data_IF_779345763590
#
_entry.id   IF_779345763590
#
_cell.length_a   1.000
_cell.length_b   1.000
_cell.length_c   1.000
_cell.angle_alpha   90.00
_cell.angle_beta   90.00
_cell.angle_gamma   90.00
#
_symmetry.space_group_name_H-M   'P 1'
#
loop_
_entity.id
_entity.type
_entity.pdbx_description
1 polymer ?
#
# COMPACT_ATOMS: atom_id res chain seq x y z
N UNK A 1 -53.88 -10.67 23.18
CA UNK A 1 -53.42 -9.66 22.45
C UNK A 1 -52.00 -9.31 22.79
N UNK A 2 -50.74 -9.89 22.46
CA UNK A 2 -49.90 -9.61 22.41
C UNK A 2 -49.46 -8.88 21.01
N UNK A 3 -48.37 -8.12 20.91
CA UNK A 3 -47.24 -8.09 21.40
C UNK A 3 -46.50 -6.41 21.89
N UNK A 4 -45.98 -6.37 23.05
CA UNK A 4 -44.77 -4.86 23.42
C UNK A 4 -43.44 -5.28 22.67
N UNK A 5 -43.13 -4.70 21.82
CA UNK A 5 -41.89 -4.45 21.27
C UNK A 5 -40.63 -3.79 21.77
N UNK A 6 -39.85 -4.02 23.06
CA UNK A 6 -38.97 -3.28 23.70
C UNK A 6 -37.69 -3.01 22.60
N UNK A 7 -37.68 -2.09 22.50
CA UNK A 7 -36.58 -1.28 21.34
C UNK A 7 -35.37 -1.25 22.65
N UNK A 8 -34.46 -1.77 22.34
CA UNK A 8 -33.61 -2.01 23.40
C UNK A 8 -32.23 -0.89 22.81
N UNK A 9 -32.36 -0.07 23.74
CA UNK A 9 -31.23 1.41 23.12
C UNK A 9 -29.78 0.42 23.11
N UNK A 10 -29.56 0.47 22.14
CA UNK A 10 -27.60 0.29 21.50
C UNK A 10 -26.93 1.38 22.24
N UNK A 11 -26.35 1.06 23.51
CA UNK A 11 -25.64 2.26 23.61
C UNK A 11 -23.99 2.11 22.92
N UNK A 12 -23.64 3.20 22.26
CA UNK A 12 -22.46 3.24 21.60
C UNK A 12 -21.04 3.29 22.80
N UNK A 13 -20.55 1.92 21.85
CA UNK A 13 -19.52 2.11 23.16
C UNK A 13 -18.44 3.09 22.20
N UNK A 14 -17.09 3.74 23.12
CA UNK A 14 -16.20 5.14 22.64
C UNK A 14 -15.20 4.15 22.38
N UNK A 15 -14.74 4.04 20.96
CA UNK A 15 -13.48 3.71 20.35
C UNK A 15 -12.13 3.54 21.89
N UNK A 16 -11.65 2.62 22.24
CA UNK A 16 -10.39 2.45 23.01
C UNK A 16 -9.39 2.53 22.41
N UNK A 17 -7.91 2.33 23.45
CA UNK A 17 -6.86 2.01 22.78
C UNK A 17 -6.75 0.52 22.01
N UNK A 18 -5.88 0.76 21.35
CA UNK A 18 -5.90 -0.91 20.38
C UNK A 18 -4.25 -0.77 20.80
N UNK A 19 -3.50 -2.13 21.21
CA UNK A 19 -2.47 -2.00 20.33
C UNK A 19 -1.86 -2.78 19.19
N UNK A 20 -0.67 -2.32 19.16
CA UNK A 20 0.02 -1.96 17.49
C UNK A 20 0.19 -4.16 17.30
N UNK A 21 -0.06 -4.79 17.25
CA UNK A 21 0.02 -5.89 16.58
C UNK A 21 -0.62 -6.43 15.76
N UNK A 22 -0.71 -7.69 15.43
CA UNK A 22 -2.36 -8.54 14.46
C UNK A 22 -3.07 -8.40 15.29
N UNK A 23 -4.40 -8.29 14.70
CA UNK A 23 -5.52 -8.64 15.62
C UNK A 23 -5.82 -10.67 14.91
N UNK A 24 -6.58 -11.39 16.29
CA UNK A 24 -6.02 -12.58 16.01
C UNK A 24 -7.30 -12.79 15.45
N UNK A 25 -8.36 -12.15 16.37
CA UNK A 25 -9.63 -12.34 15.73
C UNK A 25 -10.21 -12.50 14.05
N UNK A 26 -10.38 -13.15 13.61
CA UNK A 26 -10.73 -13.22 12.17
C UNK A 26 -12.00 -12.06 11.05
N UNK A 27 -13.09 -12.24 12.45
CA UNK A 27 -14.51 -10.68 11.99
C UNK A 27 -13.33 -9.66 12.44
N UNK A 28 -13.29 -9.36 13.78
CA UNK A 28 -12.60 -7.90 14.08
C UNK A 28 -12.01 -7.52 13.26
N UNK A 29 -10.89 -8.56 12.24
CA UNK A 29 -9.52 -8.42 11.51
C UNK A 29 -9.86 -7.31 10.38
N UNK A 30 -11.38 -8.11 10.04
CA UNK A 30 -12.35 -7.83 9.06
C UNK A 30 -12.86 -6.18 8.86
N UNK A 31 -13.60 -6.39 10.08
CA UNK A 31 -14.10 -5.19 10.25
C UNK A 31 -12.99 -3.95 9.83
N UNK A 32 -11.92 -4.01 11.30
CA UNK A 32 -10.94 -2.74 11.26
C UNK A 32 -10.32 -3.02 10.38
N UNK A 33 -9.83 -3.59 9.51
CA UNK A 33 -8.89 -3.81 7.68
C UNK A 33 -10.44 -2.92 6.97
N UNK A 34 -11.62 -2.98 7.01
CA UNK A 34 -12.23 -1.71 5.60
C UNK A 34 -12.89 -0.72 6.42
N UNK A 35 -12.20 -0.48 8.17
CA UNK A 35 -12.42 0.54 8.85
C UNK A 35 -11.12 1.47 8.65
N UNK A 36 -10.05 0.98 8.81
CA UNK A 36 -8.49 1.47 8.55
C UNK A 36 -7.95 1.60 7.01
N UNK A 37 -8.31 0.93 6.37
CA UNK A 37 -8.51 0.71 4.87
C UNK A 37 -9.04 2.62 3.92
N UNK A 38 -10.47 2.43 4.45
CA UNK A 38 -10.99 3.88 4.26
C UNK A 38 -10.79 4.88 4.99
N UNK A 39 -10.43 5.13 6.45
CA UNK A 39 -9.28 5.91 6.64
C UNK A 39 -8.46 6.26 6.32
N UNK A 40 -7.41 5.51 6.33
CA UNK A 40 -6.20 5.73 4.95
C UNK A 40 -6.24 6.31 3.99
N UNK A 41 -6.84 5.72 2.70
CA UNK A 41 -7.65 6.12 2.03
C UNK A 41 -7.86 7.73 1.82
N UNK A 42 -8.93 7.96 2.78
CA UNK A 42 -9.11 9.40 3.23
C UNK A 42 -7.84 10.83 3.52
N UNK A 43 -7.07 9.98 4.56
CA UNK A 43 -5.91 10.59 4.62
C UNK A 43 -4.81 10.82 3.28
N UNK A 44 -4.93 9.89 2.04
CA UNK A 44 -3.97 10.21 1.47
C UNK A 44 -4.78 10.87 0.47
N UNK A 45 -6.12 10.84 0.54
CA UNK A 45 -6.74 11.97 -0.29
C UNK A 45 -6.36 13.49 0.00
N UNK A 46 -6.77 13.67 1.43
CA UNK A 46 -5.84 14.72 1.88
C UNK A 46 -4.67 15.37 1.85
N UNK A 47 -3.84 14.84 2.19
CA UNK A 47 -2.36 15.17 1.72
C UNK A 47 -2.26 15.16 0.28
N UNK A 48 -2.60 14.78 -0.74
CA UNK A 48 -2.79 14.64 -2.12
C UNK A 48 -3.19 16.45 -1.99
N UNK A 49 -4.28 16.91 -1.85
CA UNK A 49 -5.23 17.99 -2.01
C UNK A 49 -4.63 19.27 -1.13
N UNK A 50 -4.14 18.56 0.04
CA UNK A 50 -3.80 19.99 0.56
C UNK A 50 -2.01 20.33 0.44
N UNK A 51 -0.97 19.07 0.08
CA UNK A 51 0.13 19.51 -0.53
C UNK A 51 0.07 19.79 -1.53
N UNK A 52 -0.87 19.73 -2.50
CA UNK A 52 -0.60 19.44 -4.28
C UNK A 52 0.73 18.19 -4.50
N UNK A 53 0.24 17.25 -3.76
CA UNK A 53 1.47 16.19 -3.67
C UNK A 53 0.55 15.19 -4.41
N UNK A 54 1.47 14.47 -5.46
CA UNK A 54 1.59 13.27 -6.03
C UNK A 54 1.72 11.78 -5.03
N UNK A 55 0.06 11.24 -4.95
CA UNK A 55 -0.02 10.18 -4.08
C UNK A 55 -0.53 8.62 -4.82
N UNK A 56 0.28 7.84 -4.48
CA UNK A 56 -0.42 6.70 -4.78
C UNK A 56 -0.22 5.59 -3.99
N UNK A 57 -1.55 4.52 -3.63
CA UNK A 57 -1.54 3.95 -2.24
C UNK A 57 -1.70 2.57 -3.14
N UNK A 58 -1.37 1.36 -2.50
CA UNK A 58 -1.46 0.11 -3.16
C UNK A 58 -2.11 -0.86 -1.62
N UNK A 59 -3.34 -1.60 -1.42
CA UNK A 59 -3.48 -2.68 -0.14
C UNK A 59 -4.27 -3.91 -0.83
N UNK A 60 -3.01 -4.60 -0.83
CA UNK A 60 -3.51 -5.92 -0.98
C UNK A 60 -3.94 -6.67 0.80
N UNK A 61 -5.27 -7.29 0.52
CA UNK A 61 -6.14 -7.77 1.71
C UNK A 61 -5.48 -9.34 1.68
N UNK A 62 -5.75 -10.13 2.87
CA UNK A 62 -5.10 -11.29 3.33
C UNK A 62 -5.82 -12.66 2.36
N UNK A 63 -7.15 -11.66 1.86
CA UNK A 63 -8.22 -12.79 0.55
C UNK A 63 -7.33 -12.46 -0.01
N UNK A 64 -6.32 -12.07 -1.00
CA UNK A 64 -6.27 -11.44 -2.49
C UNK A 64 -6.36 -10.61 -3.25
N UNK A 65 -7.36 -9.53 -2.35
CA UNK A 65 -8.21 -8.61 -3.00
C UNK A 65 -7.32 -7.28 -3.08
N UNK A 66 -7.03 -6.74 -4.30
CA UNK A 66 -6.56 -5.50 -4.19
C UNK A 66 -7.48 -4.26 -4.24
N UNK A 67 -6.64 -3.24 -3.51
CA UNK A 67 -7.84 -2.01 -3.29
C UNK A 67 -6.13 -1.07 -3.72
N UNK A 68 -6.92 0.23 -4.30
CA UNK A 68 -6.27 1.02 -4.65
C UNK A 68 -6.74 2.72 -4.17
N UNK A 69 -5.97 3.63 -4.66
CA UNK A 69 -6.31 4.77 -4.63
C UNK A 69 -4.60 5.22 -5.11
N UNK A 70 -5.05 6.59 -6.05
CA UNK A 70 -4.49 7.37 -7.23
C UNK A 70 -4.63 9.10 -7.06
N UNK A 71 -4.20 10.12 -6.85
CA UNK A 71 -4.44 10.96 -7.36
C UNK A 71 -4.63 11.35 -8.36
N UNK A 72 -3.76 10.94 -8.93
CA UNK A 72 -3.91 11.31 -10.71
C UNK A 72 -4.97 10.28 -11.43
N UNK A 73 -5.32 10.31 -12.70
CA UNK A 73 -6.75 9.98 -13.44
C UNK A 73 -6.29 8.45 -13.69
N UNK A 74 -4.83 8.07 -13.75
CA UNK A 74 -4.74 6.71 -13.65
C UNK A 74 -3.60 6.10 -12.68
N UNK A 75 -3.16 4.91 -12.05
CA UNK A 75 -2.28 4.91 -11.27
C UNK A 75 -1.16 4.49 -12.13
N UNK A 76 -1.19 3.72 -13.33
CA UNK A 76 0.11 3.73 -14.13
C UNK A 76 1.05 5.22 -14.51
N UNK A 77 0.15 5.59 -14.29
CA UNK A 77 1.10 7.21 -14.94
C UNK A 77 2.06 7.40 -13.28
N UNK A 78 1.69 7.11 -12.24
CA UNK A 78 2.42 7.21 -11.09
C UNK A 78 3.57 6.47 -10.89
N UNK A 79 3.36 5.00 -11.59
CA UNK A 79 3.92 3.82 -11.34
C UNK A 79 5.40 4.20 -12.45
N UNK A 80 4.77 4.31 -13.93
CA UNK A 80 5.74 4.91 -14.64
C UNK A 80 6.90 5.68 -14.37
N UNK A 81 6.26 7.13 -13.37
CA UNK A 81 7.30 8.14 -12.62
C UNK A 81 8.11 7.73 -11.58
N UNK A 82 7.31 6.78 -10.77
CA UNK A 82 8.33 5.84 -9.89
C UNK A 82 9.51 5.24 -10.45
N UNK A 83 9.03 4.19 -11.67
CA UNK A 83 10.24 3.77 -12.44
C UNK A 83 11.06 4.40 -13.40
N UNK A 84 11.02 5.66 -13.76
CA UNK A 84 11.80 6.45 -13.94
C UNK A 84 13.12 6.88 -13.13
N UNK A 85 12.34 7.55 -11.83
CA UNK A 85 13.04 7.86 -11.25
C UNK A 85 14.06 7.04 -10.44
N UNK A 86 13.81 5.44 -10.37
CA UNK A 86 14.27 4.36 -10.23
C UNK A 86 15.61 4.16 -10.71
N UNK A 87 15.49 4.39 -12.36
CA UNK A 87 16.17 3.84 -13.43
C UNK A 87 17.09 5.10 -13.06
N UNK A 88 17.31 6.56 -12.73
CA UNK A 88 17.84 7.97 -13.17
C UNK A 88 19.03 7.54 -11.66
N UNK A 89 18.38 6.71 -10.57
CA UNK A 89 18.76 7.31 -9.40
C UNK A 89 20.25 5.78 -9.45
N UNK A 90 19.89 4.62 -10.11
CA UNK A 90 21.08 3.94 -10.13
C UNK A 90 21.93 4.54 -11.41
N UNK A 91 21.72 5.11 -12.94
CA UNK A 91 22.79 5.62 -13.29
C UNK A 91 23.66 6.75 -12.63
N UNK A 92 23.25 7.25 -11.49
CA UNK A 92 24.01 8.35 -10.70
C UNK A 92 24.52 7.50 -9.76
N UNK A 93 24.46 6.36 -9.39
CA UNK A 93 25.43 5.64 -8.45
C UNK A 93 26.74 4.68 -9.42
N UNK A 94 26.64 4.75 -10.29
CA UNK A 94 27.52 4.06 -11.05
C UNK A 94 27.89 5.00 -12.18
N UNK A 95 29.02 5.35 -12.13
CA UNK A 95 29.16 6.84 -12.99
C UNK A 95 29.69 6.38 -14.32
N UNK A 96 29.06 5.19 -15.28
CA UNK A 96 29.32 4.99 -16.47
C UNK A 96 27.98 5.84 -17.25
N UNK A 97 28.92 7.07 -18.27
CA UNK A 97 28.03 6.84 -19.23
C UNK A 97 27.10 6.46 -20.28
N UNK A 98 26.35 5.43 -20.46
CA UNK A 98 26.11 5.24 -21.66
C UNK A 98 25.39 6.42 -22.22
N UNK A 99 26.32 6.41 -23.47
CA UNK A 99 25.56 7.12 -24.50
C UNK A 99 24.58 6.03 -25.40
N UNK A 100 23.25 6.26 -25.50
CA UNK A 100 22.55 6.15 -26.84
C UNK A 100 21.39 6.50 -27.05
N UNK A 101 21.99 7.19 -27.95
CA UNK A 101 21.27 8.47 -29.38
C UNK A 101 19.63 7.11 -30.09
N UNK A 102 18.42 8.15 -30.15
CA UNK A 102 17.79 8.04 -31.08
C UNK A 102 16.31 7.16 -30.78
N UNK A 103 15.52 7.36 -31.44
CA UNK A 103 14.43 7.17 -31.81
C UNK A 103 12.83 6.85 -30.53
N UNK A 104 12.10 7.81 -30.84
CA UNK A 104 10.25 7.44 -30.65
C UNK A 104 10.33 6.59 -31.73
N UNK A 105 10.00 4.89 -31.26
CA UNK A 105 9.20 3.87 -32.07
C UNK A 105 8.05 3.29 -31.02
N UNK A 106 6.95 3.58 -31.58
CA UNK A 106 5.88 2.48 -30.89
C UNK A 106 6.36 1.08 -30.87
N UNK A 107 6.09 0.76 -29.70
CA UNK A 107 5.97 -0.70 -29.64
C UNK A 107 5.46 -1.09 -27.79
N UNK A 108 3.83 -1.17 -28.41
CA UNK A 108 3.05 -2.14 -27.43
C UNK A 108 3.76 -3.43 -27.67
N UNK A 109 3.51 -4.51 -25.86
CA UNK A 109 4.37 -5.69 -26.02
C UNK A 109 5.61 -5.91 -25.51
N UNK A 110 6.54 -4.94 -24.31
CA UNK A 110 6.83 -6.16 -23.82
C UNK A 110 7.34 -5.57 -22.62
N UNK A 111 6.04 -5.66 -21.61
CA UNK A 111 6.23 -5.86 -20.11
C UNK A 111 6.75 -7.26 -19.70
N UNK A 112 8.08 -7.43 -19.77
CA UNK A 112 8.27 -8.81 -19.17
C UNK A 112 7.83 -9.32 -17.99
N UNK A 113 7.49 -10.08 -17.78
CA UNK A 113 6.91 -11.06 -16.39
C UNK A 113 8.01 -11.06 -15.28
N UNK A 114 8.91 -10.80 -15.73
CA UNK A 114 10.32 -10.88 -14.90
C UNK A 114 10.46 -9.59 -13.83
N UNK A 115 10.37 -8.72 -14.67
CA UNK A 115 9.86 -7.39 -13.82
C UNK A 115 9.17 -7.21 -12.42
N UNK A 116 7.73 -7.80 -12.75
CA UNK A 116 7.00 -7.58 -11.48
C UNK A 116 7.77 -8.61 -10.53
N UNK A 117 8.16 -9.89 -10.90
CA UNK A 117 8.51 -11.15 -10.26
C UNK A 117 9.90 -10.14 -9.43
N UNK A 118 10.59 -9.47 -9.80
CA UNK A 118 11.90 -8.54 -9.30
C UNK A 118 11.52 -7.94 -8.47
N UNK A 119 10.72 -7.17 -8.35
CA UNK A 119 9.92 -6.01 -7.84
C UNK A 119 8.69 -6.40 -6.65
N UNK A 120 8.42 -7.73 -6.84
CA UNK A 120 7.43 -8.50 -5.88
C UNK A 120 8.79 -9.36 -4.99
N UNK A 121 9.33 -9.44 -5.53
CA UNK A 121 10.54 -10.29 -4.07
C UNK A 121 11.33 -9.41 -3.69
N UNK A 122 11.99 -8.35 -4.36
CA UNK A 122 12.49 -6.79 -3.61
C UNK A 122 11.20 -6.97 -2.23
N UNK A 123 9.93 -6.39 -2.33
CA UNK A 123 9.37 -5.65 -1.64
C UNK A 123 9.17 -7.34 -0.56
N UNK A 124 9.05 -8.48 -0.98
CA UNK A 124 9.06 -9.97 0.02
C UNK A 124 10.40 -10.09 0.53
N UNK A 125 11.68 -10.07 0.40
CA UNK A 125 12.53 -9.07 1.12
C UNK A 125 12.33 -8.41 1.87
N UNK A 126 11.99 -7.20 1.37
CA UNK A 126 11.96 -6.18 2.35
C UNK A 126 11.23 -6.51 3.73
N UNK A 127 10.03 -7.10 3.75
CA UNK A 127 9.01 -7.47 4.43
C UNK A 127 9.53 -8.83 5.54
N UNK A 128 10.75 -9.67 5.17
CA UNK A 128 10.95 -10.40 5.99
C UNK A 128 12.14 -9.80 6.80
N UNK A 129 13.06 -8.67 6.11
CA UNK A 129 14.37 -8.08 6.76
C UNK A 129 13.56 -7.11 8.25
N UNK A 130 12.09 -6.82 8.04
CA UNK A 130 11.19 -5.92 8.93
C UNK A 130 10.83 -6.97 9.89
N UNK A 131 10.25 -7.76 9.55
CA UNK A 131 9.89 -9.21 10.78
C UNK A 131 11.23 -9.17 11.25
N UNK A 132 12.59 -9.71 10.70
CA UNK A 132 13.42 -10.36 10.97
C UNK A 132 14.06 -8.92 12.72
N UNK A 133 13.95 -7.81 12.19
CA UNK A 133 14.52 -7.12 12.75
C UNK A 133 13.36 -6.33 14.39
N UNK A 134 12.27 -6.95 14.02
CA UNK A 134 10.70 -6.38 14.62
C UNK A 134 11.27 -7.80 15.83
N UNK A 135 11.93 -8.97 15.09
CA UNK A 135 11.78 -10.45 16.05
C UNK A 135 12.83 -9.83 17.01
N UNK A 136 14.04 -9.46 16.52
CA UNK A 136 15.60 -9.75 16.92
C UNK A 136 15.06 -8.29 18.11
N UNK A 137 14.46 -7.63 18.17
CA UNK A 137 13.90 -6.54 19.32
C UNK A 137 13.56 -6.87 20.15
N UNK A 138 12.63 -7.94 19.86
CA UNK A 138 11.95 -8.85 21.12
C UNK A 138 13.11 -9.90 21.87
N UNK A 139 13.81 -10.39 21.52
CA UNK A 139 14.33 -11.33 21.98
C UNK A 139 16.04 -10.83 22.74
N UNK A 140 16.38 -9.69 22.81
CA UNK A 140 17.28 -8.96 23.68
C UNK A 140 16.53 -7.86 24.94
N UNK A 141 15.60 -7.64 25.18
CA UNK A 141 14.83 -6.92 26.51
C UNK A 141 14.72 -8.62 27.37
#
# INVERSE_FOLDING_TARGET
MEPSTSMGETKKVKRGRVKLARIEDKTSRQVRFSKRRSGLFKKASELAVLCDAEVALLVFSPAGRLFEFSSCSCMEKTMKRYQQFMRTKKDATDGVPRVDNTTIENDENNYSGSDIKSALLEIASWYVEIICNIRNKHLNR
#
